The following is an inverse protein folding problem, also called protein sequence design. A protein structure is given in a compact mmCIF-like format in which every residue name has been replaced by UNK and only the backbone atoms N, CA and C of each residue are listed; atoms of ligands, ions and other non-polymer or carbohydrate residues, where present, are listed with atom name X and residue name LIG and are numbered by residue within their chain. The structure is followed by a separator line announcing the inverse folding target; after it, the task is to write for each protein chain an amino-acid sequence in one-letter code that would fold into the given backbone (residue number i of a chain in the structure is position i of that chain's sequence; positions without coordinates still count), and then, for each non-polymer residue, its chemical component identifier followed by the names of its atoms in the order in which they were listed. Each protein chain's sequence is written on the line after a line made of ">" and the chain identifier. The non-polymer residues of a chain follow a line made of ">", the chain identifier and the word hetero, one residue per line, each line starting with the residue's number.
data_IF_822311696224
#
_entry.id   IF_822311696224
#
_cell.length_a   1.000
_cell.length_b   1.000
_cell.length_c   1.000
_cell.angle_alpha   90.00
_cell.angle_beta   90.00
_cell.angle_gamma   90.00
#
_symmetry.space_group_name_H-M   'P 1'
#
loop_
_entity.id
_entity.type
_entity.pdbx_description
1 polymer ?
#
# COMPACT_ATOMS: atom_id res chain seq x y z
N UNK A 1 -76.31 20.34 45.33
CA UNK A 1 -75.80 21.25 44.48
C UNK A 1 -74.37 20.74 44.29
N UNK A 2 -73.74 20.61 42.99
CA UNK A 2 -72.65 20.24 43.02
C UNK A 2 -71.67 21.40 43.36
N UNK A 3 -70.25 21.01 43.63
CA UNK A 3 -69.23 21.74 43.17
C UNK A 3 -68.40 20.97 42.55
N UNK A 4 -67.43 21.57 41.20
CA UNK A 4 -66.57 20.61 40.22
C UNK A 4 -65.44 20.83 40.92
N UNK A 5 -64.09 19.90 40.92
CA UNK A 5 -63.14 20.08 40.99
C UNK A 5 -61.80 19.40 40.28
N UNK A 6 -61.69 19.01 39.09
CA UNK A 6 -60.61 19.28 38.42
C UNK A 6 -59.43 18.30 39.07
N UNK A 7 -58.97 17.53 37.65
CA UNK A 7 -57.95 16.42 38.00
C UNK A 7 -56.17 16.98 38.23
N UNK A 8 -55.62 16.54 38.30
CA UNK A 8 -54.36 16.41 37.81
C UNK A 8 -53.27 14.66 37.90
N UNK A 9 -53.67 14.30 36.94
CA UNK A 9 -52.37 12.81 36.95
C UNK A 9 -51.01 13.38 36.15
N UNK A 10 -50.33 13.71 36.98
CA UNK A 10 -48.80 13.46 36.56
C UNK A 10 -48.18 12.60 36.41
N UNK A 11 -48.40 12.30 34.65
CA UNK A 11 -47.41 11.13 34.26
C UNK A 11 -46.62 11.72 33.63
N UNK A 12 -45.21 11.17 33.93
CA UNK A 12 -43.87 11.56 33.76
C UNK A 12 -43.66 11.09 32.87
N UNK A 13 -43.22 11.16 31.37
CA UNK A 13 -42.65 10.85 29.95
C UNK A 13 -41.25 11.09 30.05
N UNK A 14 -40.85 9.50 30.29
CA UNK A 14 -39.79 8.77 29.74
C UNK A 14 -39.15 9.44 27.83
N UNK A 15 -38.67 10.30 27.88
CA UNK A 15 -38.02 10.37 26.39
C UNK A 15 -36.75 9.75 26.23
N UNK A 16 -36.72 8.97 25.67
CA UNK A 16 -35.95 7.90 25.07
C UNK A 16 -35.05 8.63 23.71
N UNK A 17 -34.10 9.13 23.90
CA UNK A 17 -33.42 9.82 23.18
C UNK A 17 -32.55 8.65 21.77
N UNK A 18 -33.55 8.20 21.12
CA UNK A 18 -32.71 7.36 19.80
C UNK A 18 -31.95 7.86 18.80
N UNK A 19 -30.56 7.30 19.54
CA UNK A 19 -29.28 7.95 18.66
C UNK A 19 -29.04 7.02 17.25
N UNK A 20 -29.96 7.68 16.30
CA UNK A 20 -29.41 6.98 15.25
C UNK A 20 -28.26 7.12 14.62
N UNK A 21 -27.89 5.98 14.16
CA UNK A 21 -26.14 5.89 12.78
C UNK A 21 -26.52 7.51 12.74
N UNK A 22 -25.38 7.75 12.20
CA UNK A 22 -25.19 8.92 11.33
C UNK A 22 -24.20 8.28 9.93
N UNK A 23 -24.63 7.86 9.26
CA UNK A 23 -24.26 7.44 7.96
C UNK A 23 -23.66 8.36 7.00
N UNK A 24 -22.73 9.10 6.93
CA UNK A 24 -21.97 9.87 6.12
C UNK A 24 -21.91 9.64 5.12
N UNK A 25 -22.25 9.96 4.10
CA UNK A 25 -21.97 9.63 2.68
C UNK A 25 -20.65 9.38 2.43
N UNK A 26 -19.74 8.66 1.58
CA UNK A 26 -18.55 8.46 1.54
C UNK A 26 -18.53 9.49 0.13
N UNK A 27 -18.13 9.98 0.11
CA UNK A 27 -17.52 11.54 -1.07
C UNK A 27 -16.44 10.51 -1.70
N UNK A 28 -17.30 10.41 -3.15
CA UNK A 28 -16.20 9.39 -4.28
C UNK A 28 -15.30 10.68 -4.77
N UNK A 29 -14.43 10.62 -4.79
CA UNK A 29 -12.75 11.26 -5.42
C UNK A 29 -13.33 11.49 -6.88
N UNK A 30 -13.40 12.90 -7.86
CA UNK A 30 -13.63 12.88 -8.98
C UNK A 30 -12.51 12.07 -9.68
N UNK A 31 -13.25 11.22 -10.71
CA UNK A 31 -12.86 10.48 -11.62
C UNK A 31 -11.81 10.85 -12.45
N UNK A 32 -9.90 10.79 -11.97
CA UNK A 32 -9.68 11.19 -12.63
C UNK A 32 -8.81 10.89 -14.17
N UNK A 33 -8.84 11.71 -14.86
CA UNK A 33 -8.95 10.84 -16.31
C UNK A 33 -7.10 10.23 -16.80
N UNK A 34 -6.42 10.33 -15.86
CA UNK A 34 -5.00 9.35 -15.32
C UNK A 34 -5.14 8.49 -14.12
N UNK A 35 -5.41 7.09 -14.52
CA UNK A 35 -5.17 6.55 -13.50
C UNK A 35 -3.91 6.32 -12.81
N UNK A 36 -4.20 6.47 -11.69
CA UNK A 36 -3.07 6.55 -10.09
C UNK A 36 -1.67 5.15 -10.50
N UNK A 37 -0.76 5.99 -10.38
CA UNK A 37 -0.02 5.24 -9.67
C UNK A 37 1.36 5.33 -8.58
N UNK A 38 0.82 5.00 -7.73
CA UNK A 38 1.38 5.52 -6.20
C UNK A 38 1.49 4.20 -5.36
N UNK A 39 2.71 4.07 -4.99
CA UNK A 39 3.39 2.64 -4.65
C UNK A 39 3.99 2.61 -3.13
N UNK A 40 4.16 2.24 -2.36
CA UNK A 40 5.28 1.74 -1.20
C UNK A 40 6.20 0.78 -1.49
N UNK A 41 6.86 1.06 -1.42
CA UNK A 41 8.12 -0.56 -1.67
C UNK A 41 8.57 -0.54 -0.44
N UNK A 42 8.75 -1.62 0.15
CA UNK A 42 9.36 -2.19 1.51
C UNK A 42 10.45 -3.36 1.34
N UNK A 43 11.55 -3.25 2.09
CA UNK A 43 12.69 -4.19 2.38
C UNK A 43 12.98 -4.66 3.82
N UNK A 44 13.24 -6.09 4.10
CA UNK A 44 13.54 -6.62 5.30
C UNK A 44 14.16 -7.92 5.73
N UNK A 45 15.11 -8.08 6.27
CA UNK A 45 15.51 -9.91 6.45
C UNK A 45 14.57 -10.53 7.22
N UNK A 46 14.01 -11.38 6.12
CA UNK A 46 13.13 -11.92 6.68
C UNK A 46 12.40 -12.99 5.49
N UNK A 47 11.69 -14.00 5.49
CA UNK A 47 11.15 -14.83 4.04
C UNK A 47 10.08 -14.90 3.86
N UNK A 48 8.76 -13.53 4.64
CA UNK A 48 7.54 -13.90 4.54
C UNK A 48 7.42 -12.13 4.65
N UNK A 49 6.69 -11.35 4.26
CA UNK A 49 6.41 -10.07 4.09
C UNK A 49 5.21 -9.86 5.61
N UNK A 50 4.53 -10.66 6.19
CA UNK A 50 3.49 -10.94 6.93
C UNK A 50 4.33 -11.19 8.39
N UNK A 51 5.37 -11.67 8.42
CA UNK A 51 6.21 -11.61 9.47
C UNK A 51 7.61 -11.17 9.77
N UNK A 52 7.61 -10.56 8.58
CA UNK A 52 9.16 -9.23 8.85
C UNK A 52 8.53 -7.77 9.11
N UNK A 53 9.66 -7.77 10.11
CA UNK A 53 9.37 -5.84 9.95
C UNK A 53 10.12 -4.97 8.76
N UNK A 54 9.43 -4.08 8.36
CA UNK A 54 10.34 -3.69 7.05
C UNK A 54 11.63 -2.69 7.66
N UNK A 55 12.53 -2.95 7.49
CA UNK A 55 13.61 -2.12 8.00
C UNK A 55 14.06 -1.03 6.71
N UNK A 56 13.33 -0.53 5.88
CA UNK A 56 13.47 0.26 4.50
C UNK A 56 11.89 0.38 4.52
N UNK A 57 11.93 1.33 3.78
CA UNK A 57 10.34 1.69 3.04
C UNK A 57 10.51 3.58 2.20
N UNK A 58 10.69 3.07 0.88
CA UNK A 58 9.99 4.34 0.07
C UNK A 58 8.91 4.73 -1.07
N UNK A 59 8.18 5.90 -1.11
CA UNK A 59 7.36 6.34 -1.72
C UNK A 59 7.70 6.18 -3.42
N UNK A 60 6.93 5.63 -4.34
CA UNK A 60 7.29 5.70 -5.76
C UNK A 60 5.80 6.20 -6.60
N UNK A 61 5.85 7.37 -7.09
CA UNK A 61 4.47 7.90 -8.08
C UNK A 61 4.94 8.01 -9.20
N UNK A 62 4.19 7.51 -9.81
CA UNK A 62 4.88 7.26 -11.64
C UNK A 62 3.82 7.99 -11.88
N UNK A 63 2.90 8.52 -11.63
CA UNK A 63 1.56 8.98 -12.63
C UNK A 63 2.30 10.63 -12.80
N UNK A 64 1.83 11.11 -13.93
CA UNK A 64 1.77 12.36 -14.35
C UNK A 64 3.22 13.10 -14.09
N UNK A 65 3.70 13.19 -13.13
CA UNK A 65 5.25 13.52 -12.70
C UNK A 65 6.16 12.60 -11.68
N UNK A 66 7.29 11.91 -12.28
CA UNK A 66 7.77 10.84 -11.84
C UNK A 66 8.55 11.30 -10.20
N UNK A 67 7.93 11.24 -8.74
CA UNK A 67 8.51 11.64 -7.81
C UNK A 67 8.39 10.60 -6.94
N UNK A 68 8.54 10.38 -5.53
CA UNK A 68 8.69 9.91 -4.12
C UNK A 68 10.30 9.91 -3.36
N UNK A 69 10.41 9.17 -2.60
CA UNK A 69 11.75 8.89 -1.89
C UNK A 69 12.44 7.96 -2.28
N UNK A 70 12.06 7.46 -3.72
CA UNK A 70 13.08 6.27 -3.88
C UNK A 70 14.59 7.24 -4.59
N UNK A 71 15.27 6.49 -4.18
CA UNK A 71 16.91 7.73 -4.54
C UNK A 71 16.84 7.44 -6.27
N UNK A 72 16.12 6.42 -7.08
CA UNK A 72 15.80 6.76 -8.32
C UNK A 72 14.66 6.52 -8.76
N UNK A 73 13.63 7.44 -8.98
CA UNK A 73 12.21 7.15 -8.86
C UNK A 73 12.03 7.49 -10.49
N UNK A 74 12.92 7.60 -10.99
CA UNK A 74 12.96 7.35 -12.47
C UNK A 74 13.01 6.05 -13.47
N UNK A 75 14.17 5.31 -13.02
CA UNK A 75 14.04 3.90 -13.52
C UNK A 75 13.25 3.62 -12.85
N UNK A 76 13.26 3.08 -11.40
CA UNK A 76 12.21 1.98 -10.71
C UNK A 76 10.71 2.56 -11.63
N UNK A 77 9.86 3.78 -11.95
CA UNK A 77 8.87 4.07 -13.19
C UNK A 77 9.15 3.23 -14.58
N UNK A 78 10.42 3.12 -14.84
CA UNK A 78 10.38 2.70 -16.23
C UNK A 78 10.36 1.08 -16.14
N UNK A 79 11.30 0.95 -14.99
CA UNK A 79 11.31 -0.60 -14.88
C UNK A 79 9.36 -1.32 -14.42
N UNK A 80 8.66 -0.88 -14.06
CA UNK A 80 7.49 -0.94 -13.64
C UNK A 80 6.75 -0.69 -14.85
N UNK A 81 6.94 0.02 -15.25
CA UNK A 81 6.33 0.04 -17.06
C UNK A 81 6.67 -0.90 -17.83
N UNK A 82 8.09 -1.62 -18.02
CA UNK A 82 8.74 -2.37 -18.98
C UNK A 82 8.19 -4.26 -18.47
N UNK A 83 7.67 -4.12 -17.53
CA UNK A 83 6.86 -5.70 -16.35
C UNK A 83 5.66 -5.04 -17.03
N UNK A 84 4.75 -4.23 -17.44
CA UNK A 84 3.51 -4.34 -18.34
C UNK A 84 2.90 -4.66 -16.68
N UNK A 85 2.89 -4.34 -15.86
CA UNK A 85 1.74 -5.66 -14.94
C UNK A 85 2.42 -6.99 -14.41
N UNK A 86 3.17 -7.27 -14.96
CA UNK A 86 3.70 -8.57 -14.11
C UNK A 86 4.80 -8.41 -13.42
N UNK A 87 4.89 -8.11 -12.29
CA UNK A 87 5.29 -7.73 -11.06
C UNK A 87 6.57 -9.11 -10.68
N UNK A 88 6.34 -10.08 -11.18
CA UNK A 88 7.36 -11.33 -10.96
C UNK A 88 8.19 -11.20 -11.99
N UNK A 89 8.56 -10.38 -13.01
CA UNK A 89 9.79 -10.06 -14.13
C UNK A 89 10.11 -9.56 -13.38
N UNK A 90 10.08 -8.41 -12.82
CA UNK A 90 11.08 -7.59 -11.52
C UNK A 90 12.09 -8.34 -10.72
N UNK A 91 11.99 -9.39 -9.90
CA UNK A 91 12.79 -10.41 -9.12
C UNK A 91 14.06 -11.05 -10.18
N UNK A 92 14.07 -10.83 -11.89
CA UNK A 92 14.85 -11.33 -12.93
C UNK A 92 15.35 -9.93 -14.04
N UNK A 93 15.03 -9.22 -14.14
CA UNK A 93 15.45 -7.93 -14.89
C UNK A 93 16.61 -7.54 -14.83
N UNK A 94 17.54 -7.90 -13.89
CA UNK A 94 18.91 -7.74 -13.69
C UNK A 94 19.11 -6.84 -13.83
N UNK A 95 19.70 -5.72 -12.12
CA UNK A 95 19.97 -4.53 -11.80
C UNK A 95 21.33 -4.48 -12.04
N UNK A 96 21.93 -2.87 -11.96
CA UNK A 96 23.38 -2.57 -12.27
C UNK A 96 24.28 -3.59 -12.29
N UNK A 97 24.32 -4.26 -11.32
CA UNK A 97 25.09 -5.15 -10.58
C UNK A 97 25.44 -6.49 -11.56
N UNK A 98 24.68 -6.68 -12.91
CA UNK A 98 24.40 -7.70 -13.55
C UNK A 98 26.06 -8.48 -13.43
N UNK A 99 25.94 -9.91 -12.90
CA UNK A 99 26.93 -10.67 -13.23
C UNK A 99 28.13 -10.74 -12.43
N UNK A 100 27.57 -10.04 -11.31
CA UNK A 100 28.55 -9.95 -9.92
C UNK A 100 28.04 -11.66 -9.53
N UNK A 101 29.48 -12.22 -8.60
CA UNK A 101 28.54 -13.57 -8.35
C UNK A 101 28.88 -13.34 -6.49
N UNK A 102 27.39 -14.30 -6.11
CA UNK A 102 27.35 -13.57 -4.82
C UNK A 102 27.14 -15.47 -4.21
N UNK A 103 27.20 -15.28 -3.13
CA UNK A 103 27.71 -16.30 -2.54
C UNK A 103 26.70 -17.16 -1.93
N UNK A 104 26.46 -18.18 -1.70
CA UNK A 104 25.36 -19.23 -1.70
C UNK A 104 24.78 -19.17 -0.18
N UNK A 105 25.12 -17.73 0.81
CA UNK A 105 24.54 -18.53 2.35
C UNK A 105 23.18 -17.94 2.20
N UNK A 106 22.22 -18.49 2.67
CA UNK A 106 21.02 -17.88 2.90
C UNK A 106 20.57 -16.90 4.10
N UNK A 107 20.39 -15.96 3.69
CA UNK A 107 19.83 -15.13 4.61
C UNK A 107 18.86 -14.10 4.06
N UNK A 108 17.44 -14.52 4.05
CA UNK A 108 16.84 -13.95 2.98
C UNK A 108 16.37 -12.93 3.42
N UNK A 109 16.01 -12.25 2.33
CA UNK A 109 15.10 -10.47 1.89
C UNK A 109 14.06 -10.24 1.54
N UNK A 110 12.96 -10.00 1.96
CA UNK A 110 11.83 -10.28 0.89
C UNK A 110 11.37 -8.33 1.28
N UNK A 111 11.06 -8.70 -0.39
CA UNK A 111 10.58 -6.92 -0.84
C UNK A 111 9.80 -6.63 -1.05
N UNK A 112 8.55 -5.64 -0.94
CA UNK A 112 6.99 -5.44 -1.00
C UNK A 112 7.35 -4.47 -2.28
N UNK A 113 6.01 -4.47 -3.12
CA UNK A 113 5.39 -3.22 -3.68
C UNK A 113 3.60 -3.26 -3.51
N UNK A 114 3.43 -2.14 -2.55
CA UNK A 114 1.96 -2.27 -2.60
C UNK A 114 1.65 -0.84 -3.24
N UNK A 115 0.33 -1.04 -3.51
CA UNK A 115 -0.21 0.81 -3.38
C UNK A 115 -1.24 0.29 -4.85
N UNK A 116 -1.66 1.02 -5.73
CA UNK A 116 -1.80 1.13 -7.07
C UNK A 116 -0.87 1.73 -8.63
N UNK A 117 -1.56 0.90 -9.48
CA UNK A 117 -0.79 1.25 -10.45
C UNK A 117 -1.84 1.30 -11.55
N UNK A 118 -1.34 2.23 -12.46
CA UNK A 118 -2.17 2.21 -13.42
C UNK A 118 -3.77 1.86 -13.34
N UNK A 119 -4.20 2.85 -12.15
CA UNK A 119 -5.36 2.21 -10.95
C UNK A 119 -5.70 0.96 -10.94
N UNK A 120 -4.54 -0.31 -11.14
CA UNK A 120 -5.20 -1.39 -10.06
C UNK A 120 -4.08 -1.67 -9.21
N UNK A 121 -4.61 -1.96 -8.36
CA UNK A 121 -4.64 -2.25 -6.81
C UNK A 121 -3.63 -3.50 -7.45
N UNK A 122 -1.79 -3.47 -7.11
CA UNK A 122 -0.79 -4.02 -6.16
C UNK A 122 -0.74 -4.35 -5.20
N UNK A 123 -0.61 -5.89 -4.88
CA UNK A 123 -0.14 -6.53 -3.67
C UNK A 123 1.17 -7.15 -4.18
N UNK A 124 2.66 -6.84 -4.33
CA UNK A 124 3.49 -7.75 -4.58
C UNK A 124 4.28 -7.91 -3.36
N UNK A 125 4.89 -9.25 -3.54
CA UNK A 125 5.89 -9.42 -2.69
C UNK A 125 7.24 -10.71 -3.27
N UNK A 126 8.17 -10.44 -2.90
CA UNK A 126 9.32 -11.41 -3.69
C UNK A 126 10.45 -11.87 -2.29
N UNK A 127 10.92 -12.79 -2.26
CA UNK A 127 12.13 -13.19 -1.32
C UNK A 127 13.29 -13.54 -2.24
N UNK A 128 14.31 -12.85 -2.10
CA UNK A 128 15.57 -13.16 -2.30
C UNK A 128 16.44 -14.45 -1.14
N UNK A 129 17.33 -15.24 -1.91
CA UNK A 129 18.13 -15.55 -1.03
C UNK A 129 18.94 -15.12 -0.24
N UNK A 130 19.39 -14.36 -0.57
CA UNK A 130 20.20 -13.14 0.01
C UNK A 130 20.61 -11.71 -0.74
N UNK A 131 21.13 -10.66 0.13
CA UNK A 131 21.32 -9.42 -0.51
C UNK A 131 21.52 -9.48 -1.91
N UNK A 132 23.03 -10.23 -2.07
CA UNK A 132 23.53 -9.95 -3.11
C UNK A 132 22.78 -10.54 -4.08
N UNK A 133 21.93 -11.22 -4.14
CA UNK A 133 20.62 -11.64 -5.10
C UNK A 133 19.65 -10.63 -5.16
N UNK A 134 19.54 -10.12 -4.34
CA UNK A 134 18.44 -8.76 -4.72
C UNK A 134 19.20 -7.95 -5.78
N UNK A 135 20.42 -7.20 -5.05
CA UNK A 135 21.17 -6.54 -6.22
C UNK A 135 21.22 -6.95 -7.65
N UNK A 136 21.89 -8.13 -7.65
CA UNK A 136 22.55 -8.49 -8.85
C UNK A 136 21.12 -9.00 -9.97
N UNK A 137 19.99 -9.69 -9.02
CA UNK A 137 19.17 -10.60 -9.75
C UNK A 137 17.69 -9.51 -10.38
N UNK A 138 17.09 -8.59 -9.31
CA UNK A 138 16.25 -7.74 -8.76
C UNK A 138 16.66 -6.61 -9.84
N UNK A 139 15.28 -6.25 -9.99
CA UNK A 139 15.31 -4.77 -10.66
C UNK A 139 15.63 -3.42 -9.60
N UNK A 140 16.31 -2.48 -10.68
CA UNK A 140 16.61 -0.92 -9.21
C UNK A 140 15.47 -0.42 -8.56
N UNK A 141 14.44 -0.79 -9.36
CA UNK A 141 13.22 -0.39 -8.54
C UNK A 141 13.32 -0.81 -6.67
N UNK A 142 14.19 -1.96 -6.86
CA UNK A 142 14.42 -2.94 -5.34
C UNK A 142 15.71 -2.07 -4.79
N UNK A 143 16.40 -0.95 -5.46
CA UNK A 143 17.38 -0.46 -4.30
C UNK A 143 17.29 0.30 -3.89
N UNK A 144 17.29 0.62 -2.87
CA UNK A 144 17.13 1.55 -1.61
C UNK A 144 17.35 1.16 0.22
#
# INVERSE_FOLDING_TARGET
>A
MRPMARWAMSGALLTAAVAGPLSTPAHSAPASMYAPSALVLTTGHGERAVTTTPERAVTLNCAYITSGTHPDSRQACAEMDRVNGDLGRLATLRGTDAGRPCTKEYRPVVVTIQGVWRGTRVNYEHTFANSCVKETQGASAFAF
#
